data_IF_108479617266
#
_entry.id   IF_108479617266
#
_cell.length_a   1.000
_cell.length_b   1.000
_cell.length_c   1.000
_cell.angle_alpha   90.00
_cell.angle_beta   90.00
_cell.angle_gamma   90.00
#
_symmetry.space_group_name_H-M   'P 1'
#
loop_
_entity.id
_entity.type
_entity.pdbx_description
1 polymer ?
#
# COMPACT_ATOMS: atom_id res chain seq x y z
N UNK A 1 -2.35 1.47 4.18
CA UNK A 1 -1.39 0.05 4.82
C UNK A 1 -1.64 -1.14 4.09
N UNK A 2 -1.31 -1.93 3.80
CA UNK A 2 -1.24 -2.37 3.09
C UNK A 2 -2.12 -3.73 3.39
N UNK A 3 -2.26 -3.96 4.54
CA UNK A 3 -3.11 -4.94 5.59
C UNK A 3 -4.46 -3.80 6.02
N UNK A 4 -4.76 -2.47 5.19
CA UNK A 4 -5.82 -1.86 5.77
C UNK A 4 -6.91 -2.98 5.13
N UNK A 5 -8.00 -3.24 5.31
CA UNK A 5 -9.26 -3.59 4.65
C UNK A 5 -9.98 -2.57 4.09
N UNK A 6 -10.12 -1.37 4.12
CA UNK A 6 -10.44 -0.79 3.14
C UNK A 6 -9.97 -0.59 2.05
N UNK A 7 -8.79 -1.02 2.22
CA UNK A 7 -7.86 -0.65 0.66
C UNK A 7 -8.07 -2.37 -0.14
N UNK A 8 -7.43 -1.68 -1.22
CA UNK A 8 -7.79 -3.09 -2.40
C UNK A 8 -6.28 -3.93 -2.11
N UNK A 9 -5.53 -3.79 -1.64
CA UNK A 9 -4.08 -4.42 -1.49
C UNK A 9 -3.97 -6.12 -0.80
N UNK A 10 -4.62 -6.09 0.16
CA UNK A 10 -5.22 -7.14 0.55
C UNK A 10 -5.58 -8.22 -0.29
N UNK A 11 -6.09 -8.07 -0.78
CA UNK A 11 -7.14 -8.91 -2.11
C UNK A 11 -6.08 -8.67 -3.48
N UNK A 12 -5.32 -8.15 -3.05
CA UNK A 12 -4.28 -8.48 -4.34
C UNK A 12 -3.24 -9.45 -3.92
N UNK A 13 -2.38 -9.34 -2.47
CA UNK A 13 -1.95 -9.76 -2.40
C UNK A 13 -2.15 -11.60 -2.25
N UNK A 14 -3.27 -11.89 -1.77
CA UNK A 14 -4.27 -13.07 -1.41
C UNK A 14 -4.16 -13.39 -2.95
N UNK A 15 -4.56 -12.52 -4.32
CA UNK A 15 -4.80 -12.96 -5.36
C UNK A 15 -3.33 -13.62 -5.98
N UNK A 16 -2.51 -12.67 -5.84
CA UNK A 16 -1.02 -13.15 -6.55
C UNK A 16 -0.51 -14.38 -5.22
N UNK A 17 -0.83 -14.96 -4.31
CA UNK A 17 -0.55 -15.94 -3.58
C UNK A 17 -1.48 -17.32 -4.36
N UNK A 18 -2.62 -17.00 -4.55
CA UNK A 18 -3.58 -18.14 -4.68
C UNK A 18 -3.36 -18.29 -6.17
N UNK A 19 -2.64 -17.25 -7.32
CA UNK A 19 -2.47 -17.48 -8.40
C UNK A 19 -0.71 -18.33 -8.46
N UNK A 20 0.09 -18.16 -7.47
CA UNK A 20 0.91 -19.16 -7.56
C UNK A 20 2.12 -18.09 -7.49
N UNK A 21 1.95 -16.94 -7.66
CA UNK A 21 3.31 -16.16 -7.49
C UNK A 21 3.65 -15.91 -6.01
N UNK A 22 5.02 -15.99 -5.89
CA UNK A 22 5.78 -15.77 -4.54
C UNK A 22 5.76 -14.21 -4.02
N UNK A 23 5.39 -14.03 -2.64
CA UNK A 23 5.09 -12.98 -2.07
C UNK A 23 6.47 -12.50 -1.54
N UNK A 24 6.92 -11.53 -1.39
CA UNK A 24 8.45 -11.61 -0.57
C UNK A 24 8.63 -9.55 -0.24
N UNK A 25 9.06 -9.93 1.08
CA UNK A 25 8.95 -8.54 1.74
C UNK A 25 10.18 -7.14 0.85
N UNK A 26 9.29 -6.05 1.25
CA UNK A 26 10.30 -5.17 0.54
C UNK A 26 10.28 -3.61 1.48
N UNK A 27 10.83 -4.03 2.77
CA UNK A 27 10.28 -3.60 3.97
C UNK A 27 8.86 -2.74 4.03
N UNK A 28 8.86 -1.74 5.43
CA UNK A 28 7.46 -1.25 5.63
C UNK A 28 7.25 0.27 4.88
N UNK A 29 8.52 1.10 4.83
CA UNK A 29 8.05 2.62 4.19
C UNK A 29 9.41 2.45 3.03
N UNK A 30 10.36 1.60 2.37
CA UNK A 30 11.21 1.95 1.14
C UNK A 30 12.40 2.59 1.57
N UNK A 31 12.52 2.85 2.96
CA UNK A 31 13.75 3.69 4.01
C UNK A 31 15.31 2.94 3.22
N UNK A 32 16.11 3.99 2.60
CA UNK A 32 17.23 3.43 2.55
C UNK A 32 18.18 3.04 3.63
N UNK A 33 18.32 1.44 4.04
CA UNK A 33 19.26 0.76 5.10
C UNK A 33 19.72 1.53 5.69
N UNK A 34 20.70 2.34 4.71
CA UNK A 34 22.29 2.67 5.06
C UNK A 34 22.09 3.98 5.83
N UNK A 35 20.65 4.91 5.87
CA UNK A 35 20.34 5.61 6.52
C UNK A 35 19.40 5.72 8.16
N UNK A 36 19.41 4.11 8.39
CA UNK A 36 18.82 3.76 9.37
C UNK A 36 19.54 3.25 10.69
N UNK A 37 19.08 3.16 11.96
CA UNK A 37 19.76 2.72 12.56
C UNK A 37 19.50 1.08 12.65
N UNK A 38 20.33 0.09 13.30
CA UNK A 38 19.64 -1.09 13.35
C UNK A 38 18.03 -1.66 13.98
N UNK A 39 17.17 -1.07 14.85
CA UNK A 39 16.47 -1.00 14.85
C UNK A 39 15.35 -0.26 14.50
N UNK A 40 15.58 1.00 13.45
CA UNK A 40 14.90 0.72 12.38
C UNK A 40 14.62 -0.01 11.51
N UNK A 41 16.08 -0.15 10.98
CA UNK A 41 15.55 -1.03 10.03
C UNK A 41 14.93 -2.72 10.84
N UNK A 42 15.04 -3.22 11.67
CA UNK A 42 14.53 -3.85 12.14
C UNK A 42 13.06 -3.78 12.28
N UNK A 43 12.26 -2.76 12.65
CA UNK A 43 11.13 -2.34 12.77
C UNK A 43 10.64 -2.18 11.10
N UNK A 44 11.42 -2.11 10.35
CA UNK A 44 11.18 -1.79 8.74
C UNK A 44 10.41 -3.48 8.05
N UNK A 45 11.58 -4.55 8.91
CA UNK A 45 10.89 -5.52 8.29
C UNK A 45 9.95 -6.32 9.73
N UNK A 46 10.23 -5.82 10.56
CA UNK A 46 9.12 -6.83 11.76
C UNK A 46 7.68 -5.74 11.48
N UNK A 47 7.69 -4.81 10.68
CA UNK A 47 5.76 -4.63 10.74
C UNK A 47 5.49 -4.61 9.40
N UNK A 48 6.27 -5.13 8.63
CA UNK A 48 5.93 -5.77 7.17
C UNK A 48 5.41 -7.30 7.34
N UNK A 49 6.40 -7.79 8.29
CA UNK A 49 5.88 -9.18 8.74
C UNK A 49 4.46 -9.12 9.00
N UNK A 50 4.44 -8.33 10.04
CA UNK A 50 3.20 -8.31 10.59
C UNK A 50 1.51 -8.14 9.75
N UNK A 51 1.97 -7.05 8.91
CA UNK A 51 0.98 -7.11 7.62
C UNK A 51 0.71 -8.22 6.99
N UNK A 52 2.38 -8.61 6.46
CA UNK A 52 1.50 -9.66 5.52
C UNK A 52 1.07 -10.95 6.18
N UNK A 53 1.40 -11.28 7.50
CA UNK A 53 1.08 -12.06 8.49
C UNK A 53 -0.24 -11.74 8.92
N UNK A 54 -1.18 -10.76 8.96
CA UNK A 54 -2.54 -10.61 9.46
C UNK A 54 -3.20 -10.44 7.81
N UNK A 55 -2.50 -10.71 6.45
CA UNK A 55 -3.41 -10.66 5.70
C UNK A 55 -3.03 -12.38 4.76
N UNK A 56 -2.01 -13.05 4.82
CA UNK A 56 -2.09 -14.48 4.30
C UNK A 56 -2.09 -15.35 5.49
N UNK A 57 -1.69 -15.47 7.13
CA UNK A 57 -1.91 -16.39 8.29
C UNK A 57 -0.04 -16.62 8.03
N UNK A 58 0.42 -16.16 7.11
CA UNK A 58 1.91 -16.35 7.01
C UNK A 58 3.03 -15.81 6.36
N UNK A 59 4.33 -15.31 6.14
CA UNK A 59 5.13 -13.61 6.13
C UNK A 59 6.55 -14.91 5.32
N UNK A 60 6.85 -13.86 4.24
CA UNK A 60 7.72 -14.20 3.77
C UNK A 60 9.40 -14.27 4.39
N UNK A 61 10.59 -14.95 3.46
CA UNK A 61 11.05 -15.15 4.59
C UNK A 61 12.25 -14.83 3.15
N UNK A 62 12.17 -14.17 2.05
CA UNK A 62 12.53 -14.15 1.02
C UNK A 62 12.32 -12.37 0.94
N UNK A 63 13.62 -11.51 1.10
CA UNK A 63 13.36 -9.63 0.95
C UNK A 63 14.36 -9.43 -0.63
N UNK A 64 13.70 -8.32 -0.90
CA UNK A 64 14.55 -6.83 -1.28
C UNK A 64 14.73 -5.77 -0.83
N UNK A 65 15.96 -5.85 -0.82
CA UNK A 65 16.65 -4.33 0.21
C UNK A 65 15.97 -2.91 -0.76
N UNK A 66 15.44 -1.98 -0.49
CA UNK A 66 15.27 -0.49 -1.25
C UNK A 66 16.41 -0.11 -1.40
N UNK A 67 16.48 0.60 -2.60
CA UNK A 67 17.87 0.78 -3.67
C UNK A 67 18.16 0.16 -4.06
N UNK A 68 18.20 -1.11 -3.75
CA UNK A 68 19.58 -2.23 -3.54
C UNK A 68 20.73 -1.73 -2.77
N UNK A 69 19.91 -1.05 -1.61
CA UNK A 69 21.66 -0.87 -0.48
C UNK A 69 21.31 -1.53 0.53
N UNK A 70 22.07 -2.66 0.89
CA UNK A 70 22.00 -3.41 1.80
C UNK A 70 23.70 -3.86 2.64
N UNK A 71 24.17 -3.03 3.43
CA UNK A 71 25.57 -2.74 3.80
C UNK A 71 25.47 -4.14 5.04
N UNK A 72 27.11 -4.25 5.42
CA UNK A 72 27.56 -5.84 6.40
C UNK A 72 26.31 -5.59 7.37
N UNK A 73 25.96 -4.70 7.94
CA UNK A 73 25.17 -4.79 9.34
C UNK A 73 23.96 -4.69 8.84
N UNK A 74 23.18 -4.32 7.91
CA UNK A 74 22.01 -5.08 7.30
C UNK A 74 21.75 -6.23 6.89
N UNK A 75 22.97 -6.72 6.11
CA UNK A 75 22.69 -8.09 5.75
C UNK A 75 22.96 -9.00 6.96
N UNK A 76 23.57 -9.07 8.57
CA UNK A 76 23.71 -9.48 9.38
C UNK A 76 22.10 -9.45 10.11
N UNK A 77 21.48 -8.31 9.93
CA UNK A 77 20.39 -8.25 10.85
C UNK A 77 19.34 -9.39 9.75
N UNK A 78 19.01 -9.16 8.69
CA UNK A 78 18.56 -10.13 7.64
C UNK A 78 18.68 -11.71 7.93
N UNK A 79 20.25 -11.69 8.37
CA UNK A 79 20.44 -13.27 8.77
C UNK A 79 20.06 -13.43 9.66
N UNK A 80 20.50 -12.58 10.85
CA UNK A 80 19.67 -13.29 11.95
C UNK A 80 18.13 -13.19 11.97
N UNK A 81 17.10 -12.67 11.28
CA UNK A 81 16.07 -12.64 11.44
C UNK A 81 15.32 -13.77 10.08
N UNK A 82 16.59 -14.32 9.64
CA UNK A 82 16.35 -15.92 8.55
C UNK A 82 15.83 -15.18 7.09
N UNK A 83 16.04 -14.28 6.69
CA UNK A 83 16.07 -13.71 5.25
C UNK A 83 17.11 -14.23 4.58
N UNK A 84 16.05 -14.64 3.26
CA UNK A 84 17.10 -14.56 1.98
C UNK A 84 17.15 -12.96 1.41
N UNK A 85 18.45 -12.62 0.98
CA UNK A 85 18.37 -10.97 0.49
C UNK A 85 18.65 -11.27 -0.87
N UNK A 86 17.91 -11.16 -1.89
CA UNK A 86 17.69 -11.32 -3.26
C UNK A 86 18.12 -9.81 -3.98
N UNK A 87 18.40 -9.72 -5.20
CA UNK A 87 18.78 -8.76 -5.82
C UNK A 87 18.36 -9.39 -7.35
N UNK A 88 19.42 -8.47 -8.19
CA UNK A 88 18.79 -8.60 -9.83
C UNK A 88 20.03 -9.00 -10.32
N UNK A 89 19.71 -9.34 -11.56
CA UNK A 89 21.22 -9.47 -12.63
C UNK A 89 20.34 -8.76 -13.99
N UNK A 90 19.37 -8.91 -14.02
CA UNK A 90 18.71 -7.85 -15.43
C UNK A 90 17.95 -6.40 -14.89
N UNK A 91 18.20 -5.38 -15.68
CA UNK A 91 17.71 -4.28 -15.17
C UNK A 91 17.54 -3.71 -15.99
N UNK A 92 16.17 -3.08 -16.49
CA UNK A 92 15.63 -2.90 -17.84
C UNK A 92 15.08 -1.73 -17.56
N UNK A 93 15.06 -0.84 -16.40
CA UNK A 93 14.99 0.57 -16.19
C UNK A 93 13.53 0.63 -16.82
N UNK A 94 12.61 0.68 -16.10
CA UNK A 94 11.25 0.53 -16.54
C UNK A 94 11.19 1.34 -15.41
N UNK A 95 11.15 1.60 -14.29
CA UNK A 95 10.97 3.04 -13.37
C UNK A 95 11.66 4.33 -13.92
N UNK A 96 13.13 4.30 -15.31
CA UNK A 96 13.52 5.70 -15.61
C UNK A 96 12.36 6.19 -17.03
N UNK A 97 11.51 4.71 -17.93
CA UNK A 97 11.05 5.00 -18.79
C UNK A 97 9.30 4.44 -18.66
N UNK A 98 8.92 5.37 -17.93
CA UNK A 98 7.42 5.27 -17.45
C UNK A 98 6.71 6.25 -18.65
N UNK A 99 6.98 6.62 -19.86
CA UNK A 99 6.55 7.58 -21.28
C UNK A 99 6.57 6.18 -22.13
N UNK A 100 5.20 6.42 -23.09
CA UNK A 100 5.18 5.60 -24.71
C UNK A 100 6.55 5.53 -25.59
N UNK A 101 6.75 6.74 -25.12
CA UNK A 101 8.28 7.10 -26.06
C UNK A 101 9.64 6.67 -25.71
N UNK A 102 9.39 6.42 -24.42
CA UNK A 102 11.10 5.52 -23.41
C UNK A 102 10.60 4.80 -23.58
N UNK A 103 9.91 4.13 -23.16
CA UNK A 103 9.71 2.39 -22.43
C UNK A 103 10.40 1.23 -23.95
N UNK A 104 10.90 1.67 -25.21
CA UNK A 104 11.58 1.08 -26.09
C UNK A 104 12.95 0.59 -26.03
N UNK A 105 13.52 2.27 -24.49
CA UNK A 105 14.62 1.95 -24.24
C UNK A 105 15.06 0.28 -23.35
N UNK A 106 13.60 0.16 -22.44
CA UNK A 106 13.81 -1.01 -21.76
C UNK A 106 13.63 -2.30 -21.91
N UNK A 107 12.79 -2.26 -23.46
CA UNK A 107 13.30 -3.19 -24.51
C UNK A 107 14.05 -3.33 -25.23
N UNK A 108 15.13 -2.62 -25.42
CA UNK A 108 16.25 -2.76 -26.25
C UNK A 108 17.50 -3.40 -24.90
N UNK A 109 16.82 -2.96 -23.55
CA UNK A 109 17.86 -3.65 -22.65
C UNK A 109 17.47 -5.21 -22.01
N UNK A 110 16.54 -5.47 -22.52
CA UNK A 110 15.57 -7.04 -22.08
C UNK A 110 16.29 -7.26 -23.92
N UNK A 111 15.73 -7.11 -25.08
CA UNK A 111 16.30 -7.48 -26.41
C UNK A 111 18.12 -8.32 -25.98
N UNK A 112 18.77 -6.80 -26.00
CA UNK A 112 20.63 -7.39 -25.93
C UNK A 112 20.84 -8.37 -24.59
N UNK A 113 19.66 -8.43 -23.88
CA UNK A 113 20.44 -9.50 -23.31
C UNK A 113 20.12 -10.60 -23.07
N UNK A 114 18.63 -11.15 -23.97
CA UNK A 114 18.39 -11.99 -24.22
C UNK A 114 18.97 -12.45 -25.94
N UNK A 115 19.70 -11.81 -26.70
CA UNK A 115 20.62 -12.05 -27.77
C UNK A 115 21.54 -12.63 -27.73
N UNK A 116 22.08 -12.62 -25.82
CA UNK A 116 23.19 -13.55 -26.12
C UNK A 116 23.40 -14.85 -25.31
N UNK A 117 21.87 -14.79 -24.52
CA UNK A 117 21.06 -15.80 -23.31
C UNK A 117 21.31 -17.05 -24.21
N UNK A 118 20.79 -18.23 -23.62
CA UNK A 118 20.60 -19.56 -23.45
C UNK A 118 19.61 -19.91 -22.49
N UNK A 119 18.70 -20.99 -22.05
CA UNK A 119 18.17 -21.08 -21.30
C UNK A 119 18.52 -22.29 -20.44
N UNK A 120 20.08 -23.30 -21.07
CA UNK A 120 20.13 -24.44 -21.08
C UNK A 120 21.58 -23.87 -20.25
N UNK A 121 21.87 -22.76 -19.80
CA UNK A 121 23.32 -22.17 -19.31
C UNK A 121 22.96 -20.67 -18.66
N UNK A 122 21.75 -20.06 -19.05
CA UNK A 122 21.57 -18.88 -18.05
C UNK A 122 20.41 -18.65 -17.62
N UNK A 123 20.34 -17.94 -16.69
CA UNK A 123 19.02 -17.71 -15.81
C UNK A 123 19.04 -16.36 -15.33
N UNK A 124 17.54 -15.25 -15.20
CA UNK A 124 17.87 -14.07 -14.97
C UNK A 124 16.78 -13.84 -13.60
N UNK A 125 17.30 -13.13 -13.06
CA UNK A 125 16.00 -12.00 -11.84
C UNK A 125 16.07 -11.24 -12.48
N UNK A 126 14.95 -10.45 -13.12
CA UNK A 126 14.87 -9.66 -13.79
C UNK A 126 14.12 -8.43 -13.11
N UNK A 127 14.15 -7.60 -12.68
CA UNK A 127 13.76 -6.41 -11.60
C UNK A 127 12.92 -5.33 -12.70
N UNK A 128 11.25 -5.19 -12.16
CA UNK A 128 10.61 -4.22 -12.08
C UNK A 128 9.77 -3.54 -11.24
N UNK A 129 9.01 -2.60 -11.28
CA UNK A 129 7.86 -1.90 -10.36
C UNK A 129 6.78 -1.98 -11.49
N UNK A 130 5.48 -2.68 -10.55
CA UNK A 130 4.26 -2.68 -11.31
C UNK A 130 3.75 -1.39 -11.07
N UNK A 131 3.93 -0.58 -10.27
CA UNK A 131 3.21 0.63 -9.65
C UNK A 131 3.24 1.41 -11.13
N UNK A 132 4.44 1.28 -12.12
CA UNK A 132 4.79 2.29 -13.70
C UNK A 132 3.53 1.76 -14.38
N UNK A 133 2.89 2.71 -15.33
CA UNK A 133 1.78 2.11 -15.98
C UNK A 133 2.58 1.18 -17.29
N UNK A 134 3.74 1.84 -17.94
CA UNK A 134 4.36 1.28 -19.07
C UNK A 134 4.74 0.24 -18.75
N UNK A 135 5.56 0.04 -17.86
CA UNK A 135 6.19 -1.32 -17.09
C UNK A 135 4.60 -2.33 -17.29
N UNK A 136 3.67 -2.22 -16.77
CA UNK A 136 2.70 -3.11 -16.69
C UNK A 136 2.14 -3.42 -17.88
N UNK A 137 1.47 -2.26 -18.59
CA UNK A 137 0.89 -2.27 -20.34
C UNK A 137 1.47 -2.32 -21.10
N UNK A 138 2.80 -2.40 -21.10
CA UNK A 138 3.65 -2.42 -22.38
C UNK A 138 4.85 -3.31 -22.58
N UNK A 139 5.95 -2.97 -21.61
CA UNK A 139 6.98 -3.95 -21.18
C UNK A 139 6.69 -5.12 -20.65
N UNK A 140 5.53 -5.57 -19.72
CA UNK A 140 5.25 -6.92 -19.53
C UNK A 140 4.86 -8.20 -20.73
N UNK A 141 4.23 -7.66 -20.87
CA UNK A 141 3.51 -8.47 -22.04
C UNK A 141 4.68 -8.86 -23.71
N UNK A 142 5.31 -7.81 -23.93
CA UNK A 142 7.03 -7.91 -24.61
C UNK A 142 7.72 -9.04 -24.42
N UNK A 143 8.32 -8.62 -23.04
CA UNK A 143 9.09 -9.79 -21.78
C UNK A 143 8.65 -10.55 -22.17
N UNK A 144 7.43 -10.92 -21.48
CA UNK A 144 7.07 -12.76 -21.52
C UNK A 144 6.92 -12.92 -22.92
N UNK A 145 6.65 -12.31 -23.52
CA UNK A 145 6.24 -12.75 -25.26
C UNK A 145 7.62 -13.08 -26.02
N UNK A 146 8.78 -12.53 -25.89
CA UNK A 146 10.21 -12.71 -26.01
C UNK A 146 10.81 -13.74 -25.26
N UNK A 147 10.49 -13.49 -23.73
CA UNK A 147 11.01 -15.00 -22.80
C UNK A 147 10.50 -15.64 -23.38
N UNK A 148 9.42 -16.30 -24.34
CA UNK A 148 8.82 -18.00 -24.00
C UNK A 148 9.21 -18.08 -25.53
N UNK A 149 9.56 -16.94 -26.48
CA UNK A 149 9.73 -17.47 -27.92
C UNK A 149 11.44 -17.65 -27.84
N UNK A 150 12.37 -17.19 -26.97
CA UNK A 150 13.50 -18.01 -26.60
C UNK A 150 14.06 -19.04 -25.61
N UNK A 151 12.60 -20.14 -25.13
CA UNK A 151 12.21 -21.10 -24.60
C UNK A 151 12.57 -20.53 -23.55
N UNK A 152 12.96 -19.90 -23.01
CA UNK A 152 12.80 -19.54 -21.20
C UNK A 152 11.44 -20.04 -20.75
N UNK A 153 11.37 -20.30 -18.87
CA UNK A 153 10.00 -20.48 -18.21
C UNK A 153 10.22 -19.18 -17.47
N UNK A 154 9.07 -18.21 -17.18
CA UNK A 154 8.36 -17.63 -16.08
C UNK A 154 8.21 -18.18 -14.96
N UNK A 155 8.98 -18.18 -13.64
CA UNK A 155 8.94 -18.79 -12.60
C UNK A 155 9.14 -17.57 -11.31
N UNK A 156 8.60 -18.15 -10.60
CA UNK A 156 8.97 -17.88 -8.97
C UNK A 156 10.28 -17.52 -8.84
N UNK A 157 11.45 -16.42 -7.75
CA UNK A 157 12.38 -16.51 -7.27
C UNK A 157 12.77 -17.61 -6.70
N UNK A 158 12.20 -18.39 -5.81
CA UNK A 158 12.48 -19.33 -5.19
C UNK A 158 12.87 -20.90 -6.14
N UNK A 159 11.99 -20.59 -7.19
CA UNK A 159 12.02 -21.57 -7.86
C UNK A 159 13.50 -21.52 -8.99
N UNK A 160 13.61 -20.47 -9.44
CA UNK A 160 14.99 -19.77 -10.21
C UNK A 160 15.96 -20.15 -9.53
N UNK A 161 16.22 -20.16 -8.16
CA UNK A 161 17.30 -20.39 -7.09
C UNK A 161 17.66 -21.54 -7.05
N UNK A 162 16.12 -22.32 -7.31
CA UNK A 162 16.59 -23.73 -6.60
C UNK A 162 15.73 -23.96 -5.22
N UNK A 163 15.24 -23.01 -4.89
CA UNK A 163 15.20 -23.18 -3.20
C UNK A 163 13.67 -23.36 -3.15
N UNK A 164 13.21 -25.08 -1.96
CA UNK A 164 11.91 -25.48 -2.04
C UNK A 164 11.29 -24.47 -1.35
N UNK A 165 9.72 -24.26 -2.19
CA UNK A 165 8.53 -23.70 -1.28
C UNK A 165 8.25 -23.81 0.03
N UNK A 166 9.20 -24.92 0.70
CA UNK A 166 9.23 -24.86 2.59
C UNK A 166 9.69 -24.01 2.91
N UNK A 167 10.84 -23.37 2.12
CA UNK A 167 11.88 -22.37 2.95
C UNK A 167 11.58 -21.03 2.34
N UNK A 168 10.22 -20.50 1.54
CA UNK A 168 10.22 -19.52 1.24
C UNK A 168 8.96 -18.43 1.86
N UNK A 169 8.63 -19.12 2.91
CA UNK A 169 7.66 -18.36 4.29
C UNK A 169 8.03 -18.96 5.36
N UNK A 170 6.86 -18.39 6.49
CA UNK A 170 7.67 -18.96 8.02
C UNK A 170 6.52 -18.60 8.80
N UNK A 171 5.75 -19.70 9.75
CA UNK A 171 4.14 -18.93 9.88
C UNK A 171 4.61 -17.76 11.18
N UNK A 172 3.75 -16.77 11.24
CA UNK A 172 3.42 -16.12 12.67
C UNK A 172 3.10 -16.90 13.96
N UNK A 173 3.05 -15.54 14.64
CA UNK A 173 2.19 -16.18 15.62
C UNK A 173 0.66 -16.19 15.12
N UNK A 174 0.24 -17.66 15.45
CA UNK A 174 -1.31 -17.59 15.30
C UNK A 174 -2.09 -16.46 15.83
N UNK A 175 -2.82 -15.80 15.41
CA UNK A 175 -3.47 -14.56 15.77
C UNK A 175 -4.82 -14.98 16.81
N UNK A 176 -4.51 -15.95 18.02
CA UNK A 176 -5.17 -16.54 18.92
C UNK A 176 -5.96 -15.93 19.63
N UNK A 177 -6.92 -15.92 19.61
CA UNK A 177 -7.43 -15.54 21.19
C UNK A 177 -7.02 -15.75 22.50
N UNK A 178 -6.92 -15.37 23.40
CA UNK A 178 -5.89 -15.53 24.40
C UNK A 178 -7.11 -16.15 25.12
N UNK A 179 -6.90 -18.13 25.06
CA UNK A 179 -8.03 -19.15 25.86
C UNK A 179 -6.68 -19.31 26.94
N UNK A 180 -6.41 -18.59 27.64
CA UNK A 180 -6.32 -19.34 29.03
C UNK A 180 -7.12 -20.50 29.67
N UNK A 181 -6.21 -21.94 30.20
CA UNK A 181 -6.53 -22.64 30.20
C UNK A 181 -6.04 -23.32 30.84
N UNK A 182 -6.23 -23.80 32.12
CA UNK A 182 -5.13 -24.13 33.26
C UNK A 182 -4.19 -25.55 33.32
N UNK A 183 -3.33 -25.80 34.08
CA UNK A 183 -2.57 -26.94 34.26
C UNK A 183 -1.47 -27.00 33.79
N UNK A 184 -0.57 -27.62 34.72
CA UNK A 184 -0.44 -28.53 35.82
C UNK A 184 0.95 -28.35 36.42
N UNK A 185 1.28 -28.14 37.44
CA UNK A 185 2.65 -27.91 38.13
C UNK A 185 3.92 -28.62 37.81
N UNK A 186 4.84 -27.60 38.51
CA UNK A 186 6.23 -28.85 38.94
C UNK A 186 6.93 -28.02 40.14
N UNK A 187 6.85 -28.02 41.44
CA UNK A 187 7.50 -27.56 42.10
C UNK A 187 8.96 -27.25 42.23
N UNK A 188 9.82 -26.18 42.61
CA UNK A 188 11.36 -25.79 42.91
C UNK A 188 11.17 -24.81 43.73
N UNK A 189 11.10 -24.38 45.10
CA UNK A 189 11.48 -23.27 45.77
C UNK A 189 12.99 -22.54 45.37
N UNK A 190 12.68 -21.86 45.78
CA UNK A 190 13.55 -20.91 46.89
C UNK A 190 13.52 -19.01 46.58
N UNK A 191 13.49 -18.37 47.38
CA UNK A 191 12.83 -17.74 48.62
C UNK A 191 11.95 -16.41 48.41
N UNK A 192 11.29 -15.90 48.57
CA UNK A 192 10.58 -14.57 48.74
C UNK A 192 11.31 -12.95 49.52
N UNK A 193 11.31 -12.60 48.78
CA UNK A 193 11.15 -11.38 50.07
C UNK A 193 9.63 -10.58 49.86
N UNK A 194 9.39 -10.52 51.13
CA UNK A 194 7.72 -9.64 51.46
C UNK A 194 8.10 -8.12 50.95
N UNK A 195 6.53 -7.91 50.59
CA UNK A 195 5.67 -6.88 50.42
C UNK A 195 4.61 -6.90 50.94
N UNK A 196 3.62 -6.51 51.42
CA UNK A 196 2.64 -6.20 51.91
C UNK A 196 1.48 -6.10 50.32
N UNK A 197 0.17 -6.41 50.57
CA UNK A 197 -1.00 -6.01 49.77
C UNK A 197 -1.77 -5.51 50.12
N UNK A 198 -2.12 -4.09 49.60
CA UNK A 198 -3.24 -3.42 49.52
C UNK A 198 -4.14 -3.64 48.38
N UNK A 199 -5.17 -3.81 48.29
CA UNK A 199 -6.40 -3.78 47.95
C UNK A 199 -7.33 -3.00 47.85
N UNK A 200 -7.19 -2.43 46.19
CA UNK A 200 -8.20 -1.53 46.38
C UNK A 200 -9.06 -2.21 44.97
N UNK A 201 -10.17 -1.50 44.51
CA UNK A 201 -11.26 -1.73 43.76
C UNK A 201 -11.27 -1.03 42.39
N UNK A 202 -11.19 -1.52 41.45
CA UNK A 202 -11.00 -0.55 40.10
C UNK A 202 -12.88 -0.93 39.87
N UNK A 203 -13.05 0.78 40.06
CA UNK A 203 -14.46 1.09 39.63
C UNK A 203 -14.06 1.82 37.63
N UNK A 204 -14.94 0.98 36.87
CA UNK A 204 -14.55 1.26 35.58
C UNK A 204 -15.11 2.83 35.54
N UNK A 205 -14.22 3.66 35.24
CA UNK A 205 -14.54 5.08 34.48
C UNK A 205 -13.66 5.63 33.26
N UNK A 206 -14.51 5.72 32.24
CA UNK A 206 -14.08 6.13 30.57
C UNK A 206 -13.29 7.59 30.63
N UNK A 207 -12.52 7.90 30.31
CA UNK A 207 -12.07 9.09 30.23
C UNK A 207 -11.52 9.24 28.80
N UNK A 208 -12.08 10.56 28.14
CA UNK A 208 -11.66 11.21 27.12
C UNK A 208 -10.40 11.87 27.26
N UNK A 209 -9.48 11.57 26.69
CA UNK A 209 -8.07 12.70 27.02
C UNK A 209 -8.15 13.59 25.94
N UNK A 210 -8.26 15.06 25.83
CA UNK A 210 -8.02 15.99 25.15
C UNK A 210 -6.26 16.34 25.26
N UNK A 211 -5.72 16.20 23.96
CA UNK A 211 -4.16 16.82 23.98
C UNK A 211 -4.04 17.87 23.75
N UNK A 212 -2.88 18.77 24.85
CA UNK A 212 -2.47 20.30 25.05
C UNK A 212 -1.96 19.94 23.35
N UNK A 213 -2.29 21.46 23.28
CA UNK A 213 -1.21 22.64 22.16
C UNK A 213 0.28 22.96 22.50
N UNK A 214 1.31 22.84 21.83
CA UNK A 214 2.50 23.78 22.03
C UNK A 214 2.71 25.21 21.98
N UNK A 215 2.64 26.06 22.63
CA UNK A 215 2.60 27.28 22.69
C UNK A 215 4.23 28.17 22.48
N UNK A 216 4.62 27.85 20.55
CA UNK A 216 6.29 28.31 20.13
C UNK A 216 5.85 28.19 18.97
N UNK A 217 6.54 29.18 18.09
CA UNK A 217 6.88 29.35 16.48
C UNK A 217 6.97 28.50 16.19
N UNK A 218 6.40 27.77 15.40
CA UNK A 218 6.41 26.33 14.47
C UNK A 218 7.16 26.55 13.15
N UNK A 219 8.04 25.93 12.70
CA UNK A 219 8.45 25.87 11.49
C UNK A 219 8.21 25.39 10.14
N UNK A 220 7.67 25.84 8.96
CA UNK A 220 7.51 24.92 7.94
C UNK A 220 8.38 23.67 7.52
N UNK A 221 7.89 23.16 6.90
CA UNK A 221 7.97 21.20 6.93
C UNK A 221 9.15 21.82 5.07
N UNK A 222 10.10 21.41 5.22
CA UNK A 222 10.94 21.50 3.94
C UNK A 222 10.90 20.17 3.25
N UNK A 223 10.71 19.40 4.12
CA UNK A 223 11.03 18.00 3.75
C UNK A 223 9.69 17.01 4.00
N UNK A 224 9.08 17.30 4.24
CA UNK A 224 7.57 16.56 4.55
C UNK A 224 7.09 15.57 5.83
N UNK A 225 8.67 16.11 6.74
CA UNK A 225 8.34 15.72 8.55
C UNK A 225 7.34 16.80 8.90
N UNK A 226 6.95 16.30 10.05
CA UNK A 226 6.26 17.15 11.47
C UNK A 226 5.80 16.49 12.49
N UNK A 227 5.76 17.65 13.12
CA UNK A 227 5.69 17.69 14.93
C UNK A 227 7.14 18.08 15.31
N UNK A 228 7.39 17.97 16.64
CA UNK A 228 8.43 18.72 17.20
C UNK A 228 8.89 20.00 17.11
N UNK A 229 8.13 21.30 16.92
CA UNK A 229 8.04 22.51 16.62
C UNK A 229 8.12 22.40 14.77
N UNK A 230 7.96 21.76 14.25
CA UNK A 230 7.75 21.72 12.55
C UNK A 230 6.24 21.05 12.20
N UNK A 231 5.87 22.42 11.49
CA UNK A 231 4.56 22.26 10.74
C UNK A 231 4.38 22.06 9.50
N UNK A 232 3.51 21.38 8.63
CA UNK A 232 2.76 21.12 7.29
C UNK A 232 2.17 22.15 7.00
N UNK A 233 1.26 22.94 7.65
CA UNK A 233 0.70 24.27 6.93
C UNK A 233 1.90 25.27 6.16
N UNK A 234 0.98 25.48 5.22
CA UNK A 234 2.58 26.09 4.23
C UNK A 234 3.17 25.14 3.51
N UNK A 235 3.30 24.02 3.72
CA UNK A 235 4.27 23.21 2.67
C UNK A 235 3.42 22.94 1.52
N UNK A 236 4.31 22.31 0.56
CA UNK A 236 4.13 21.54 -0.38
C UNK A 236 3.69 20.14 0.20
N UNK A 237 3.81 19.76 0.72
CA UNK A 237 3.61 18.12 0.88
C UNK A 237 2.48 18.15 1.34
N UNK A 238 0.96 19.26 2.00
CA UNK A 238 0.20 19.37 2.30
C UNK A 238 -0.04 20.03 3.58
N UNK A 239 -1.44 19.73 4.17
CA UNK A 239 -1.57 21.26 5.30
C UNK A 239 -1.82 20.42 6.44
N UNK A 240 -2.02 19.29 6.31
CA UNK A 240 -1.95 18.08 7.45
C UNK A 240 -0.58 17.45 8.27
N UNK A 241 -0.57 17.21 9.33
CA UNK A 241 0.46 16.42 10.07
C UNK A 241 -0.03 15.23 10.58
N UNK A 242 0.29 14.34 9.91
CA UNK A 242 -0.61 12.97 10.88
C UNK A 242 0.15 12.57 11.68
N UNK A 243 -0.28 11.65 12.27
CA UNK A 243 -0.09 10.99 13.94
C UNK A 243 1.21 10.32 13.88
N UNK A 244 2.01 10.26 12.56
CA UNK A 244 2.95 9.37 12.23
C UNK A 244 4.15 10.39 11.87
N UNK A 245 3.85 11.72 11.61
CA UNK A 245 4.65 12.66 12.06
C UNK A 245 5.20 12.95 10.36
N UNK A 246 4.55 13.00 9.48
CA UNK A 246 4.62 13.54 7.80
C UNK A 246 2.91 14.47 7.50
N UNK A 247 3.78 15.00 6.46
CA UNK A 247 2.76 16.27 6.09
C UNK A 247 2.54 15.46 5.09
N UNK A 248 0.99 15.93 4.63
CA UNK A 248 -0.23 15.44 3.57
C UNK A 248 -1.51 15.90 3.23
N UNK A 249 -2.28 15.79 2.71
CA UNK A 249 -3.47 16.36 2.05
C UNK A 249 -4.33 14.95 1.94
N UNK A 250 -6.05 15.19 2.50
CA UNK A 250 -6.67 13.97 2.05
C UNK A 250 -7.18 13.52 3.05
N UNK A 251 -8.37 12.48 3.04
CA UNK A 251 -8.67 11.72 4.18
C UNK A 251 -8.32 10.54 4.60
N UNK A 252 -6.33 10.42 4.17
CA UNK A 252 -5.80 9.28 4.71
C UNK A 252 -4.87 10.40 5.75
N UNK A 253 -4.65 11.40 5.78
CA UNK A 253 -4.44 12.26 6.60
C UNK A 253 -5.66 13.29 7.80
N UNK A 254 -6.66 13.05 7.30
CA UNK A 254 -7.66 13.68 7.47
C UNK A 254 -8.97 13.20 7.85
N UNK A 255 -8.76 11.73 8.46
CA UNK A 255 -9.60 10.91 8.80
C UNK A 255 -9.70 10.69 10.11
N UNK A 256 -10.90 10.54 11.49
CA UNK A 256 -10.87 10.40 12.46
C UNK A 256 -9.90 8.42 12.96
N UNK A 257 -9.09 8.40 12.48
CA UNK A 257 -8.07 7.26 12.78
C UNK A 257 -6.36 7.21 12.30
N UNK A 258 -6.66 8.42 11.80
CA UNK A 258 -4.81 8.68 10.88
C UNK A 258 -4.21 10.31 11.74
N UNK A 259 -5.52 10.81 12.43
CA UNK A 259 -5.16 11.75 13.23
C UNK A 259 -4.60 12.89 12.79
N UNK A 260 -4.93 14.18 12.48
CA UNK A 260 -4.15 15.53 12.28
C UNK A 260 -3.88 15.92 13.43
N UNK A 261 -2.71 16.10 13.55
CA UNK A 261 -1.89 16.42 14.81
C UNK A 261 -2.40 18.32 14.69
N UNK A 262 -3.15 18.51 15.83
CA UNK A 262 -3.96 19.95 15.82
C UNK A 262 -3.01 20.96 16.02
N UNK A 263 -1.38 20.79 16.58
CA UNK A 263 -0.53 21.85 16.86
C UNK A 263 0.48 21.74 15.17
N UNK A 264 0.36 20.89 14.41
CA UNK A 264 1.39 20.89 13.33
C UNK A 264 0.76 20.70 12.32
N UNK A 265 -0.51 21.16 11.98
CA UNK A 265 -1.09 20.53 10.52
C UNK A 265 -3.21 21.27 11.07
N UNK A 266 -3.78 21.06 10.02
CA UNK A 266 -5.15 20.91 10.13
C UNK A 266 -5.54 20.05 8.25
N UNK A 267 -6.90 20.19 8.62
CA UNK A 267 -7.38 19.52 7.39
C UNK A 267 -8.67 20.19 6.89
N UNK A 268 -8.35 20.79 5.58
CA UNK A 268 -9.63 21.21 4.45
C UNK A 268 -10.76 20.78 5.31
N UNK A 269 -12.09 20.92 5.41
CA UNK A 269 -13.08 20.75 5.96
C UNK A 269 -13.67 20.73 7.26
N UNK A 270 -12.70 21.01 8.23
CA UNK A 270 -12.54 20.86 9.51
C UNK A 270 -12.10 22.27 10.31
N UNK A 271 -13.17 23.49 9.91
CA UNK A 271 -12.88 24.39 10.45
C UNK A 271 -13.99 24.73 11.41
N UNK A 272 -13.32 24.21 12.76
CA UNK A 272 -13.92 25.21 14.29
C UNK A 272 -13.93 26.73 14.25
N UNK A 273 -14.27 26.87 13.25
CA UNK A 273 -14.01 28.58 13.40
C UNK A 273 -14.79 29.53 14.37
N UNK A 274 -14.58 30.20 15.10
CA UNK A 274 -15.09 30.94 16.39
C UNK A 274 -16.10 31.71 15.77
N UNK A 275 -17.00 32.16 16.10
CA UNK A 275 -17.87 33.32 16.10
C UNK A 275 -17.70 34.55 15.00
N UNK A 276 -19.16 34.53 14.43
CA UNK A 276 -20.02 35.41 14.09
C UNK A 276 -21.06 35.27 13.01
N UNK A 277 -22.82 34.92 13.79
CA UNK A 277 -23.64 35.11 13.38
C UNK A 277 -24.24 35.36 11.62
N UNK A 278 -25.04 34.16 11.77
CA UNK A 278 -26.22 34.19 10.80
C UNK A 278 -26.33 34.40 9.49
N UNK A 279 -27.55 33.82 9.04
CA UNK A 279 -28.37 33.21 9.09
C UNK A 279 -28.51 31.87 7.83
N UNK A 280 -29.07 30.60 8.74
CA UNK A 280 -29.50 29.19 7.87
C UNK A 280 -29.87 28.96 6.58
N UNK A 281 -29.28 28.63 6.18
CA UNK A 281 -29.70 27.54 4.73
C UNK A 281 -29.35 26.03 4.54
N UNK A 282 -30.77 25.24 4.40
CA UNK A 282 -30.42 23.94 4.37
C UNK A 282 -29.45 23.32 3.97
N UNK A 283 -29.43 21.97 4.30
CA UNK A 283 -28.27 21.16 3.32
C UNK A 283 -28.26 20.96 2.08
N UNK A 284 -27.49 21.06 0.47
CA UNK A 284 -27.80 20.93 -0.77
C UNK A 284 -28.71 19.14 -0.75
N UNK A 285 -29.52 18.78 -1.46
CA UNK A 285 -30.03 17.64 -1.85
C UNK A 285 -29.50 17.25 -2.79
N UNK A 286 -29.29 16.17 -3.26
CA UNK A 286 -28.17 15.34 -4.26
C UNK A 286 -28.77 15.69 -5.37
N UNK A 287 -27.93 16.26 -6.50
CA UNK A 287 -28.56 16.81 -7.73
C UNK A 287 -28.65 15.89 -8.92
N UNK A 288 -30.35 15.49 -9.31
CA UNK A 288 -30.74 15.01 -10.41
C UNK A 288 -29.74 14.64 -11.75
N UNK A 289 -29.76 13.56 -12.57
CA UNK A 289 -29.26 13.22 -13.68
C UNK A 289 -29.16 14.78 -14.65
N UNK A 290 -28.88 14.90 -15.41
CA UNK A 290 -29.65 15.82 -16.93
C UNK A 290 -30.62 15.44 -17.31
N UNK A 291 -31.77 15.88 -17.40
CA UNK A 291 -32.83 15.64 -18.32
C UNK A 291 -32.28 16.03 -19.85
N UNK A 292 -32.66 14.68 -20.69
CA UNK A 292 -33.14 14.97 -22.13
C UNK A 292 -32.14 14.21 -22.50
N UNK A 293 -31.05 12.95 -22.35
CA UNK A 293 -30.14 12.14 -22.87
C UNK A 293 -31.08 10.90 -23.12
N UNK A 294 -31.12 10.43 -24.22
CA UNK A 294 -31.49 8.66 -24.63
C UNK A 294 -30.29 7.86 -24.26
N UNK A 295 -31.51 6.66 -23.78
CA UNK A 295 -30.79 5.35 -23.53
C UNK A 295 -29.76 5.26 -24.83
N UNK A 296 -28.39 4.53 -24.66
CA UNK A 296 -27.73 3.81 -25.62
C UNK A 296 -27.87 2.61 -26.24
N UNK A 297 -28.19 2.75 -27.78
CA UNK A 297 -28.89 1.61 -28.43
C UNK A 297 -27.57 0.91 -28.89
N UNK A 298 -26.18 1.38 -29.15
CA UNK A 298 -25.31 0.76 -29.89
C UNK A 298 -23.75 0.93 -28.59
N UNK A 299 -24.29 0.66 -27.16
CA UNK A 299 -23.10 0.73 -26.18
C UNK A 299 -22.21 1.73 -25.99
N UNK A 300 -22.72 3.33 -26.69
CA UNK A 300 -21.88 4.56 -26.44
C UNK A 300 -22.39 5.39 -25.59
N UNK A 301 -21.53 6.24 -24.93
CA UNK A 301 -22.41 6.97 -24.07
C UNK A 301 -21.25 8.48 -23.35
N UNK A 302 -21.81 9.48 -22.76
CA UNK A 302 -20.64 10.69 -22.72
C UNK A 302 -21.17 12.18 -23.79
N UNK A 303 -20.49 12.83 -23.42
CA UNK A 303 -21.46 13.98 -23.49
C UNK A 303 -20.69 14.05 -25.50
N UNK A 304 -20.02 13.61 -26.05
CA UNK A 304 -19.34 13.50 -27.33
C UNK A 304 -20.84 12.68 -28.44
N UNK A 305 -21.70 11.50 -27.72
CA UNK A 305 -22.73 10.96 -28.30
C UNK A 305 -24.28 11.31 -27.95
N UNK A 306 -24.12 12.35 -27.09
CA UNK A 306 -25.49 12.90 -26.05
C UNK A 306 -26.73 11.44 -25.53
N UNK A 307 -25.86 10.43 -24.95
CA UNK A 307 -26.51 9.31 -24.93
C UNK A 307 -26.18 8.79 -23.79
N UNK A 308 -26.77 8.14 -22.57
CA UNK A 308 -26.80 7.63 -21.48
C UNK A 308 -26.60 6.06 -21.50
N UNK A 309 -26.11 5.18 -20.33
CA UNK A 309 -26.24 4.12 -19.94
C UNK A 309 -27.27 4.05 -19.16
N UNK A 310 -27.87 4.83 -18.39
CA UNK A 310 -29.39 4.42 -17.63
C UNK A 310 -30.50 3.92 -18.36
N UNK A 311 -30.90 2.58 -18.72
CA UNK A 311 -32.27 1.96 -19.31
C UNK A 311 -31.48 1.48 -20.73
N UNK A 312 -30.38 1.09 -21.03
CA UNK A 312 -29.62 0.43 -21.70
C UNK A 312 -29.00 -0.95 -21.44
N UNK A 313 -29.26 -2.04 -22.49
CA UNK A 313 -29.36 -2.92 -22.72
C UNK A 313 -27.23 -3.54 -22.06
N UNK A 314 -26.51 -2.32 -22.26
CA UNK A 314 -25.36 -2.92 -22.10
C UNK A 314 -24.80 -2.40 -20.68
N UNK A 315 -25.57 -2.00 -20.04
CA UNK A 315 -25.64 -1.72 -18.31
C UNK A 315 -25.88 0.00 -18.03
N UNK A 316 -25.78 0.03 -16.83
CA UNK A 316 -26.10 1.21 -16.22
C UNK A 316 -24.86 2.46 -15.90
N UNK A 317 -23.66 2.07 -16.10
CA UNK A 317 -22.65 2.70 -16.03
C UNK A 317 -22.09 3.00 -17.16
N UNK A 318 -21.40 4.34 -17.54
CA UNK A 318 -20.71 4.94 -18.40
C UNK A 318 -19.54 4.90 -18.12
N UNK A 319 -18.70 4.41 -18.79
CA UNK A 319 -17.25 4.21 -18.60
C UNK A 319 -16.10 5.74 -19.06
N UNK A 320 -14.84 5.44 -18.76
CA UNK A 320 -14.41 6.75 -18.97
C UNK A 320 -14.12 7.20 -20.38
N UNK A 321 -13.94 5.64 -21.48
CA UNK A 321 -14.11 5.71 -22.71
C UNK A 321 -15.36 5.79 -23.39
N UNK A 322 -16.22 6.44 -23.06
CA UNK A 322 -17.79 6.80 -23.64
C UNK A 322 -18.38 5.32 -23.77
N UNK A 323 -18.07 3.98 -23.38
CA UNK A 323 -19.01 2.83 -23.17
C UNK A 323 -19.64 2.26 -22.50
N UNK A 324 -20.98 2.15 -22.54
CA UNK A 324 -21.66 1.44 -21.53
C UNK A 324 -21.05 -0.24 -21.25
N UNK A 325 -21.19 -0.40 -19.26
CA UNK A 325 -20.83 -1.69 -19.17
C UNK A 325 -21.56 -1.67 -17.74
N UNK A 326 -21.62 -3.00 -17.15
CA UNK A 326 -22.15 -3.50 -15.84
C UNK A 326 -21.32 -3.75 -14.90
N UNK A 327 -19.73 -4.24 -15.28
CA UNK A 327 -18.70 -4.62 -14.59
C UNK A 327 -18.46 -3.79 -13.64
N UNK A 328 -18.31 -4.14 -12.42
CA UNK A 328 -17.83 -3.54 -11.35
C UNK A 328 -16.47 -3.25 -11.44
N UNK A 329 -15.40 -3.20 -12.13
CA UNK A 329 -14.48 -2.49 -12.79
C UNK A 329 -14.46 -0.84 -13.39
N UNK A 330 -15.86 -1.09 -13.67
CA UNK A 330 -16.09 0.65 -14.33
C UNK A 330 -16.61 1.42 -13.14
N UNK A 331 -17.12 0.66 -12.70
CA UNK A 331 -17.76 1.15 -10.67
C UNK A 331 -16.81 1.37 -9.67
N UNK A 332 -15.78 1.15 -10.26
CA UNK A 332 -14.26 1.28 -9.12
C UNK A 332 -14.12 2.82 -9.27
N UNK A 333 -13.86 3.35 -7.62
CA UNK A 333 -14.09 4.96 -7.22
C UNK A 333 -12.78 5.03 -8.95
N UNK A 334 -11.90 4.83 -9.22
CA UNK A 334 -10.43 5.44 -10.03
C UNK A 334 -11.10 5.33 -11.47
N UNK A 335 -11.76 4.49 -12.03
CA UNK A 335 -12.33 4.83 -13.18
C UNK A 335 -13.14 5.33 -13.31
N UNK A 336 -14.10 5.71 -12.57
CA UNK A 336 -15.21 6.50 -11.99
C UNK A 336 -16.52 6.66 -13.45
N UNK A 337 -17.86 6.12 -12.99
CA UNK A 337 -18.66 6.27 -14.13
C UNK A 337 -18.90 7.89 -14.39
N UNK A 338 -19.23 8.17 -15.53
CA UNK A 338 -19.26 9.39 -15.54
C UNK A 338 -20.69 10.06 -14.78
N UNK A 339 -20.61 10.59 -13.79
CA UNK A 339 -22.08 10.97 -13.20
C UNK A 339 -23.26 11.70 -13.67
N UNK A 340 -23.21 11.94 -15.17
CA UNK A 340 -23.93 12.62 -16.03
C UNK A 340 -24.59 11.52 -17.06
N UNK A 341 -24.24 10.64 -16.93
CA UNK A 341 -24.54 9.60 -18.41
C UNK A 341 -24.61 8.12 -17.50
N UNK A 342 -24.19 7.82 -16.30
CA UNK A 342 -24.78 6.57 -15.95
C UNK A 342 -25.07 6.57 -14.31
N UNK A 343 -24.96 5.45 -14.14
CA UNK A 343 -24.84 5.28 -12.64
C UNK A 343 -23.74 3.77 -12.26
N UNK A 344 -23.54 3.55 -10.56
CA UNK A 344 -23.40 2.48 -10.25
C UNK A 344 -24.19 1.92 -9.08
N UNK A 345 -24.90 0.59 -9.54
CA UNK A 345 -25.49 -0.22 -8.46
C UNK A 345 -25.09 -0.78 -7.62
#
# INVERSE_FOLDING_TARGET
MINDPATIYPTIIKRMHAEGHQIASHTWSHQNASQLTNTQFTNQMIWNEIALNNILGFFPTYMRPPFSICEKNCQNILSTLGYHVTYFDLDTAGYLNDDPTLIQNSKNIWDQAMATSTPSSDSFLQIEHDIHYQTVYNLTDYVLTSLFQHGYKSVTVGECLGDPQANWYRTGPVGGTVTSSPGTGTTTETPTPTSTATRSTITNSRTTSQGTYPTGSVTVSKDGSCGNGVTCSGSRFGTCCSIYGFCGTGDDYCLPGNGCQIGYGYCEGSDTAATSSAPSSSPPQPTAPVTGLTPSVAGQCGASVGQTCTGSSFGACCGPYGTCGSSTIGCLSILGCQKNYGYCV
#
